data_IF_390965904995
#
_entry.id   IF_390965904995
#
_cell.length_a   1.000
_cell.length_b   1.000
_cell.length_c   1.000
_cell.angle_alpha   90.00
_cell.angle_beta   90.00
_cell.angle_gamma   90.00
#
_symmetry.space_group_name_H-M   'P 1'
#
loop_
_entity.id
_entity.type
_entity.pdbx_description
1 polymer ?
#
# COMPACT_ATOMS: atom_id res chain seq x y z
N UNK A 1 -8.56 75.57 -32.47
CA UNK A 1 -8.09 77.37 -32.00
C UNK A 1 -8.35 76.97 -30.63
N UNK A 2 -7.23 76.99 -29.70
CA UNK A 2 -7.37 77.39 -28.36
C UNK A 2 -8.52 78.75 -27.42
N UNK A 3 -9.15 77.82 -26.56
CA UNK A 3 -7.91 78.58 -25.25
C UNK A 3 -8.99 78.90 -23.79
N UNK A 4 -8.15 77.94 -23.04
CA UNK A 4 -8.76 78.73 -21.24
C UNK A 4 -10.01 78.49 -20.49
N UNK A 5 -10.07 78.68 -19.38
CA UNK A 5 -9.27 77.96 -18.24
C UNK A 5 -10.24 77.63 -16.95
N UNK A 6 -9.79 76.87 -16.17
CA UNK A 6 -10.88 76.61 -14.91
C UNK A 6 -9.64 76.16 -13.81
N UNK A 7 -8.95 76.35 -13.35
CA UNK A 7 -8.21 76.76 -11.77
C UNK A 7 -9.42 76.06 -10.99
N UNK A 8 -9.43 74.94 -10.39
CA UNK A 8 -9.69 74.32 -8.61
C UNK A 8 -8.79 73.88 -7.72
N UNK A 9 -8.89 74.79 -7.08
CA UNK A 9 -7.29 74.33 -6.12
C UNK A 9 -8.00 73.03 -5.51
N UNK A 10 -6.79 72.11 -5.26
CA UNK A 10 -7.50 70.99 -4.49
C UNK A 10 -6.04 71.07 -3.17
N UNK A 11 -6.67 71.31 -1.51
CA UNK A 11 -6.14 70.88 -0.62
C UNK A 11 -4.97 69.65 -0.69
N UNK A 12 -3.67 69.75 -0.22
CA UNK A 12 -2.91 68.85 -0.05
C UNK A 12 -2.85 68.35 1.23
N UNK A 13 -4.31 67.82 1.93
CA UNK A 13 -3.88 66.98 3.28
C UNK A 13 -2.25 65.77 3.13
N UNK A 14 -1.42 66.28 4.42
CA UNK A 14 -0.56 65.35 3.95
C UNK A 14 -0.74 64.17 5.21
N UNK A 15 -0.90 63.42 4.76
CA UNK A 15 -1.63 61.61 5.69
C UNK A 15 -0.27 61.57 5.91
N UNK A 16 -0.14 61.12 7.12
CA UNK A 16 1.53 60.12 7.55
C UNK A 16 0.82 58.73 7.95
N UNK A 17 1.22 58.23 6.88
CA UNK A 17 0.88 56.60 6.82
C UNK A 17 2.31 55.85 7.18
N UNK A 18 2.09 55.36 8.56
CA UNK A 18 2.63 54.69 9.09
C UNK A 18 2.44 53.12 8.76
N UNK A 19 3.49 53.06 7.72
CA UNK A 19 3.22 51.59 7.43
C UNK A 19 3.76 50.51 8.85
N UNK A 20 2.76 49.47 9.38
CA UNK A 20 3.35 48.47 10.29
C UNK A 20 3.83 47.42 9.17
N UNK A 21 4.82 46.68 9.64
CA UNK A 21 5.61 45.78 8.57
C UNK A 21 4.71 44.68 9.55
N UNK A 22 4.47 43.70 8.82
CA UNK A 22 3.91 42.65 9.79
C UNK A 22 5.07 41.69 10.33
N UNK A 23 5.23 41.25 11.80
CA UNK A 23 6.54 40.52 11.96
C UNK A 23 6.67 39.51 11.28
N UNK A 24 7.87 39.08 10.47
CA UNK A 24 8.59 38.07 9.88
C UNK A 24 8.10 37.04 11.12
N UNK A 25 6.94 35.96 10.52
CA UNK A 25 7.15 34.46 11.32
C UNK A 25 8.48 34.07 10.81
N UNK A 26 9.12 33.46 11.82
CA UNK A 26 10.01 32.72 11.25
C UNK A 26 9.76 31.15 11.52
N UNK A 27 9.89 30.75 10.16
CA UNK A 27 9.46 29.91 9.62
C UNK A 27 10.06 28.61 10.48
N UNK A 28 9.21 27.86 11.15
CA UNK A 28 9.36 26.41 11.79
C UNK A 28 10.44 25.48 10.58
N UNK A 29 11.55 25.47 10.53
CA UNK A 29 12.31 24.72 9.98
C UNK A 29 11.40 23.14 10.06
N UNK A 30 11.01 22.47 9.63
CA UNK A 30 10.76 21.12 9.56
C UNK A 30 11.81 20.42 10.51
N UNK A 31 12.20 19.90 11.49
CA UNK A 31 13.39 19.15 11.55
C UNK A 31 13.56 18.07 10.68
N UNK A 32 15.02 17.56 10.51
CA UNK A 32 14.89 15.91 9.61
C UNK A 32 14.03 15.29 10.04
N UNK A 33 13.53 14.32 8.81
CA UNK A 33 12.04 13.24 9.44
C UNK A 33 12.73 12.65 10.18
N UNK A 34 12.16 12.36 11.32
CA UNK A 34 12.67 11.09 12.23
C UNK A 34 12.65 9.52 11.74
N UNK A 35 13.64 8.69 10.99
CA UNK A 35 13.85 7.53 10.53
C UNK A 35 12.68 6.91 11.47
N UNK A 36 11.82 5.79 10.61
CA UNK A 36 10.83 4.80 11.38
C UNK A 36 11.52 4.17 12.06
N UNK A 37 10.74 3.31 13.36
CA UNK A 37 11.48 2.28 14.30
C UNK A 37 11.48 1.37 13.54
N UNK A 38 12.36 0.94 13.39
CA UNK A 38 12.91 -0.82 13.14
C UNK A 38 12.99 -1.79 14.34
N UNK A 39 12.65 -2.96 14.05
CA UNK A 39 12.82 -4.24 14.84
C UNK A 39 12.70 -5.27 13.98
N UNK A 40 14.07 -6.14 14.66
CA UNK A 40 14.35 -7.53 14.19
C UNK A 40 13.00 -8.59 14.41
N UNK A 41 12.43 -9.22 13.51
CA UNK A 41 11.99 -10.73 13.40
C UNK A 41 12.10 -11.50 12.63
N UNK A 42 11.33 -12.64 12.47
CA UNK A 42 11.20 -13.64 12.05
C UNK A 42 9.99 -13.78 11.32
N UNK A 43 9.68 -14.38 10.04
CA UNK A 43 8.38 -14.19 9.15
C UNK A 43 7.86 -15.12 9.42
N UNK A 44 8.46 -16.87 9.34
CA UNK A 44 7.51 -18.26 9.64
C UNK A 44 8.77 -18.50 10.20
N UNK A 45 8.92 -18.61 11.97
CA UNK A 45 9.47 -19.08 12.84
C UNK A 45 9.39 -20.80 13.19
N UNK A 46 7.86 -20.67 12.57
CA UNK A 46 7.42 -22.48 12.73
C UNK A 46 7.13 -23.33 11.37
N UNK A 47 7.75 -22.74 10.71
CA UNK A 47 8.39 -23.42 9.25
C UNK A 47 9.76 -24.33 9.25
N UNK A 48 10.33 -24.09 10.57
CA UNK A 48 11.43 -25.20 10.59
C UNK A 48 11.34 -26.37 11.23
N UNK A 49 12.25 -26.90 9.97
CA UNK A 49 11.95 -28.82 9.66
C UNK A 49 13.10 -28.87 9.54
N UNK A 50 13.11 -30.09 10.74
CA UNK A 50 14.55 -31.25 10.31
C UNK A 50 14.60 -32.06 9.06
N UNK A 51 15.39 -32.82 9.18
CA UNK A 51 15.88 -33.91 7.97
C UNK A 51 14.67 -34.52 7.08
N UNK A 52 14.01 -34.73 8.08
CA UNK A 52 12.78 -36.06 8.27
C UNK A 52 11.70 -35.41 7.03
N UNK A 53 11.53 -33.93 7.87
CA UNK A 53 10.21 -33.37 7.49
C UNK A 53 10.43 -32.67 6.07
N UNK A 54 11.31 -32.11 5.67
CA UNK A 54 12.26 -32.04 4.52
C UNK A 54 11.79 -32.76 3.40
N UNK A 55 12.56 -33.91 3.87
CA UNK A 55 11.82 -35.42 3.21
C UNK A 55 10.89 -35.82 2.33
N UNK A 56 9.57 -35.41 3.26
CA UNK A 56 8.32 -35.82 2.73
C UNK A 56 7.59 -34.42 2.33
N UNK A 57 7.85 -33.36 3.14
CA UNK A 57 6.93 -32.42 2.68
C UNK A 57 8.15 -31.11 1.96
N UNK A 58 9.12 -31.31 1.53
CA UNK A 58 9.85 -30.67 0.81
C UNK A 58 10.83 -30.11 1.52
N UNK A 59 12.14 -29.18 1.28
CA UNK A 59 12.68 -28.37 1.62
C UNK A 59 12.12 -27.10 1.72
N UNK A 60 11.92 -26.27 0.13
CA UNK A 60 11.06 -25.09 0.53
C UNK A 60 11.46 -23.97 0.64
N UNK A 61 11.38 -22.67 0.86
CA UNK A 61 11.93 -21.56 1.26
C UNK A 61 11.98 -21.23 2.89
N UNK A 62 12.09 -22.31 3.58
CA UNK A 62 11.68 -22.55 5.30
C UNK A 62 13.09 -22.01 5.97
N UNK A 63 14.07 -21.83 5.21
CA UNK A 63 15.52 -20.94 5.76
C UNK A 63 15.42 -19.48 6.01
N UNK A 64 14.38 -19.40 4.35
CA UNK A 64 14.05 -17.93 4.57
C UNK A 64 12.61 -17.37 5.31
N UNK A 65 12.12 -18.09 5.56
CA UNK A 65 10.76 -18.08 6.66
C UNK A 65 11.39 -17.77 7.96
N UNK A 66 12.82 -18.20 8.06
CA UNK A 66 13.30 -18.70 9.66
C UNK A 66 14.27 -17.49 9.70
N UNK A 67 14.72 -16.78 8.18
CA UNK A 67 15.87 -15.74 9.02
C UNK A 67 15.35 -14.28 9.61
N UNK A 68 16.00 -14.32 10.12
CA UNK A 68 15.72 -12.89 10.74
C UNK A 68 15.65 -11.81 10.45
N UNK A 69 15.39 -10.64 10.16
CA UNK A 69 15.08 -9.95 9.56
C UNK A 69 15.09 -8.45 10.32
N UNK A 70 15.28 -7.18 10.07
CA UNK A 70 15.19 -5.67 10.40
C UNK A 70 14.48 -5.24 9.41
N UNK A 71 13.12 -4.75 10.04
CA UNK A 71 11.71 -4.47 9.17
C UNK A 71 11.50 -3.01 9.89
N UNK A 72 10.86 -2.06 9.21
CA UNK A 72 10.11 -0.78 10.04
C UNK A 72 9.19 -1.02 10.24
N UNK A 73 8.53 -0.45 11.79
CA UNK A 73 7.37 -0.58 12.08
C UNK A 73 6.47 0.32 11.27
N UNK A 74 5.60 -0.06 11.34
CA UNK A 74 4.39 0.75 10.08
C UNK A 74 4.11 2.26 10.89
N UNK A 75 4.02 2.90 10.78
CA UNK A 75 3.83 4.73 11.58
C UNK A 75 2.63 4.51 10.87
N UNK A 76 1.36 4.39 11.56
CA UNK A 76 -0.07 4.73 11.10
C UNK A 76 -0.18 6.32 11.17
N UNK A 77 0.27 7.43 11.78
CA UNK A 77 0.28 8.64 11.90
C UNK A 77 0.69 9.69 10.87
N UNK A 78 1.78 8.80 10.41
CA UNK A 78 2.65 9.52 9.09
C UNK A 78 2.49 8.54 7.47
N UNK A 79 2.42 7.56 7.47
CA UNK A 79 2.25 6.89 6.07
C UNK A 79 0.86 7.52 5.39
N UNK A 80 1.36 7.80 4.28
CA UNK A 80 -0.10 8.26 3.15
C UNK A 80 -0.89 9.44 4.08
N UNK A 81 -0.30 10.00 4.23
CA UNK A 81 -0.59 11.42 5.50
C UNK A 81 -1.68 11.04 6.57
N UNK A 82 -1.16 9.91 7.16
CA UNK A 82 -2.01 9.07 8.69
C UNK A 82 -3.19 8.32 7.86
N UNK A 83 -2.71 7.00 8.65
CA UNK A 83 -3.67 5.85 8.40
C UNK A 83 -4.70 5.73 8.86
N UNK A 84 -6.08 5.39 8.54
CA UNK A 84 -7.09 5.28 9.33
C UNK A 84 -7.83 3.75 8.92
N UNK A 85 -8.00 2.76 9.87
CA UNK A 85 -7.98 1.54 9.63
C UNK A 85 -9.30 1.83 9.10
N UNK A 86 -9.80 0.94 8.11
CA UNK A 86 -11.11 1.13 7.22
C UNK A 86 -11.99 -0.20 7.50
N UNK A 87 -11.37 -1.37 6.86
CA UNK A 87 -12.06 -2.70 7.25
C UNK A 87 -11.13 -3.68 7.11
N UNK A 88 -11.57 -5.23 7.60
CA UNK A 88 -10.95 -6.53 7.03
C UNK A 88 -11.09 -6.78 5.95
N UNK A 89 -10.30 -7.32 5.19
CA UNK A 89 -10.54 -8.27 4.26
C UNK A 89 -9.57 -9.17 3.96
N UNK A 90 -9.58 -10.02 2.80
CA UNK A 90 -8.79 -11.18 2.63
C UNK A 90 -9.55 -11.87 2.59
N UNK A 91 -9.26 -13.33 1.89
CA UNK A 91 -10.91 -14.26 1.52
C UNK A 91 -10.05 -15.62 2.39
N UNK A 92 -9.52 -16.42 1.75
CA UNK A 92 -9.65 -17.77 2.35
C UNK A 92 -8.07 -17.89 2.71
N UNK A 93 -6.80 -17.45 2.69
CA UNK A 93 -5.90 -17.43 2.21
C UNK A 93 -4.99 -16.53 3.07
N UNK A 94 -5.09 -15.10 2.33
CA UNK A 94 -4.08 -13.96 3.03
C UNK A 94 -5.16 -13.15 3.78
N UNK A 95 -4.87 -12.31 5.36
CA UNK A 95 -5.11 -11.32 6.34
C UNK A 95 -4.64 -10.39 5.23
N UNK A 96 -5.91 -9.43 5.19
CA UNK A 96 -5.59 -8.12 5.05
C UNK A 96 -6.30 -7.49 6.28
N UNK A 97 -5.92 -5.71 5.85
CA UNK A 97 -6.31 -4.25 6.75
C UNK A 97 -6.34 -3.85 6.29
N UNK A 98 -7.42 -2.83 5.06
CA UNK A 98 -7.40 -1.95 4.20
C UNK A 98 -7.18 -0.34 5.33
N UNK A 99 -6.88 0.35 4.80
CA UNK A 99 -6.54 2.05 5.38
C UNK A 99 -6.86 2.88 4.35
N UNK A 100 -7.54 4.26 5.21
CA UNK A 100 -7.63 5.58 4.17
C UNK A 100 -6.65 6.34 4.94
N UNK A 101 -6.18 6.43 3.81
CA UNK A 101 -4.86 7.72 3.66
C UNK A 101 -5.40 8.57 4.49
N UNK A 102 -4.93 10.00 4.97
CA UNK A 102 -5.15 11.37 5.07
C UNK A 102 -4.79 12.19 3.88
N UNK A 103 -3.54 11.19 3.08
CA UNK A 103 -3.20 11.25 1.12
C UNK A 103 -4.89 11.98 0.30
N UNK A 104 -5.76 10.98 1.04
CA UNK A 104 -6.87 10.75 0.03
C UNK A 104 -7.18 9.33 -0.44
N UNK A 105 -5.85 8.72 -0.40
CA UNK A 105 -5.71 7.64 -1.02
C UNK A 105 -6.20 6.18 -0.24
N UNK A 106 -6.28 5.01 -0.52
CA UNK A 106 -6.78 3.87 -0.20
C UNK A 106 -5.09 2.91 -0.20
N UNK A 107 -4.91 2.45 0.92
CA UNK A 107 -3.97 1.69 1.21
C UNK A 107 -4.10 0.20 1.91
N UNK A 108 -3.67 -1.02 1.65
CA UNK A 108 -3.54 -2.10 2.12
C UNK A 108 -2.87 -3.18 2.71
N UNK A 109 -2.63 -3.63 3.85
CA UNK A 109 -1.47 -4.07 4.33
C UNK A 109 -1.85 -5.57 4.48
N UNK A 110 -1.35 -6.41 4.04
CA UNK A 110 -1.10 -8.02 3.68
C UNK A 110 -0.04 -8.58 4.21
N UNK A 111 -0.83 -9.87 5.50
CA UNK A 111 0.25 -10.57 6.11
C UNK A 111 1.37 -11.79 5.29
N UNK A 112 2.58 -11.68 5.05
CA UNK A 112 3.40 -12.02 4.67
C UNK A 112 3.20 -14.00 4.80
N UNK A 113 2.67 -14.09 6.37
CA UNK A 113 2.35 -15.62 6.20
C UNK A 113 0.59 -15.26 5.90
N UNK A 114 0.78 -16.64 5.13
CA UNK A 114 -0.80 -16.79 5.14
C UNK A 114 -1.54 -17.69 5.72
N UNK A 115 -2.96 -17.93 5.88
CA UNK A 115 -3.11 -18.59 7.07
C UNK A 115 -4.69 -19.29 6.01
N UNK A 116 -4.47 -20.17 5.25
CA UNK A 116 -4.88 -21.36 4.44
C UNK A 116 -6.44 -21.96 5.16
N UNK A 117 -6.68 -21.76 6.23
CA UNK A 117 -7.31 -22.63 7.29
C UNK A 117 -8.69 -22.97 7.07
N UNK A 118 -9.26 -21.36 6.15
CA UNK A 118 -10.38 -20.97 5.88
C UNK A 118 -10.73 -21.94 4.48
N UNK A 119 -9.28 -22.71 3.55
CA UNK A 119 -9.77 -23.55 2.55
C UNK A 119 -10.19 -24.78 3.30
N UNK A 120 -10.04 -25.17 4.44
CA UNK A 120 -10.45 -26.48 4.73
C UNK A 120 -11.66 -26.48 5.20
N UNK A 121 -12.68 -27.66 4.70
CA UNK A 121 -13.71 -28.04 5.36
C UNK A 121 -13.59 -28.02 6.92
N UNK A 122 -14.97 -27.38 7.62
CA UNK A 122 -15.02 -27.21 8.92
C UNK A 122 -14.70 -27.90 9.91
N UNK A 123 -14.74 -29.42 9.47
CA UNK A 123 -14.26 -30.48 10.16
C UNK A 123 -12.56 -30.71 10.47
N UNK A 124 -12.41 -30.40 9.43
CA UNK A 124 -10.82 -30.82 9.53
C UNK A 124 -9.85 -29.66 9.80
N UNK A 125 -10.50 -28.25 10.02
CA UNK A 125 -9.42 -27.02 10.16
C UNK A 125 -9.44 -26.83 12.03
N UNK A 126 -9.90 -27.72 13.03
CA UNK A 126 -9.35 -28.40 13.91
C UNK A 126 -8.32 -29.40 14.29
N UNK A 127 -7.96 -29.92 13.16
CA UNK A 127 -7.11 -31.53 13.13
C UNK A 127 -5.88 -31.05 12.29
N UNK A 128 -4.68 -32.37 12.31
CA UNK A 128 -3.86 -31.91 11.66
C UNK A 128 -3.21 -31.25 10.24
N UNK A 129 -4.92 -31.37 9.54
CA UNK A 129 -4.67 -31.55 8.27
C UNK A 129 -4.61 -29.73 8.16
N UNK A 130 -5.05 -29.18 9.50
CA UNK A 130 -4.55 -27.35 9.43
C UNK A 130 -3.20 -27.22 9.61
N UNK A 131 -2.04 -27.95 10.30
CA UNK A 131 -0.58 -27.86 10.62
C UNK A 131 -0.19 -27.64 8.89
N UNK A 132 -0.21 -29.23 8.61
CA UNK A 132 -0.01 -29.39 6.90
C UNK A 132 -0.20 -28.73 5.62
N UNK A 133 -1.69 -28.21 5.81
CA UNK A 133 -1.84 -27.20 4.85
C UNK A 133 -0.93 -25.72 5.31
N UNK A 134 -0.62 -25.56 6.58
CA UNK A 134 -0.52 -24.22 6.83
C UNK A 134 1.17 -24.34 6.80
N UNK A 135 1.64 -25.50 6.61
CA UNK A 135 3.29 -26.37 6.32
C UNK A 135 3.70 -25.55 4.92
N UNK A 136 2.17 -26.09 4.05
CA UNK A 136 3.01 -25.94 2.61
C UNK A 136 3.21 -24.16 1.98
N UNK A 137 2.79 -23.25 2.97
CA UNK A 137 2.67 -21.98 2.58
C UNK A 137 4.34 -21.59 2.49
N UNK A 138 5.26 -22.58 3.68
CA UNK A 138 6.65 -22.42 2.88
C UNK A 138 7.18 -22.59 1.63
N UNK A 139 6.13 -23.25 1.05
CA UNK A 139 6.90 -23.25 -0.31
C UNK A 139 6.64 -22.04 -1.22
N UNK A 140 6.13 -21.03 -1.00
CA UNK A 140 5.91 -19.89 -1.38
C UNK A 140 7.01 -19.27 -0.55
N UNK A 141 7.97 -18.13 -1.77
CA UNK A 141 8.98 -16.76 -1.16
C UNK A 141 8.39 -15.88 -0.12
N UNK A 142 8.42 -15.89 0.90
CA UNK A 142 8.17 -14.89 1.93
C UNK A 142 8.46 -13.33 1.35
N UNK A 143 9.37 -12.82 0.71
CA UNK A 143 9.48 -11.85 0.15
C UNK A 143 9.26 -11.85 -1.40
N UNK A 144 8.25 -12.28 -1.97
CA UNK A 144 8.18 -12.47 -3.48
C UNK A 144 7.60 -11.71 -4.08
N UNK A 145 6.82 -10.46 -3.42
CA UNK A 145 6.56 -9.29 -4.23
C UNK A 145 7.18 -8.61 -3.90
N UNK A 146 8.16 -8.08 -3.06
CA UNK A 146 9.25 -6.93 -3.05
C UNK A 146 10.24 -7.63 -4.25
N UNK A 147 10.66 -9.37 -4.10
CA UNK A 147 11.34 -9.18 -5.37
C UNK A 147 11.13 -8.77 -6.46
N UNK A 148 9.70 -9.13 -6.99
CA UNK A 148 8.46 -9.20 -8.30
C UNK A 148 8.65 -7.41 -8.51
N UNK A 149 8.52 -6.37 -7.46
CA UNK A 149 8.17 -4.83 -8.21
C UNK A 149 9.35 -4.51 -9.11
N UNK A 150 10.69 -4.31 -8.71
CA UNK A 150 11.87 -3.80 -9.31
C UNK A 150 11.71 -5.01 -10.67
N UNK A 151 11.49 -5.79 -10.85
CA UNK A 151 11.32 -6.85 -12.21
C UNK A 151 9.58 -6.44 -13.20
N UNK A 152 8.85 -5.94 -12.73
CA UNK A 152 7.83 -4.91 -12.91
C UNK A 152 8.47 -3.52 -13.48
N UNK A 153 8.53 -3.19 -12.62
CA UNK A 153 9.16 -1.50 -12.66
C UNK A 153 10.76 -1.69 -14.43
N UNK A 154 11.14 -2.47 -14.32
CA UNK A 154 11.87 -2.59 -15.41
C UNK A 154 12.10 -3.19 -16.61
N UNK A 155 10.37 -3.99 -16.78
CA UNK A 155 9.60 -4.39 -17.58
C UNK A 155 8.62 -3.08 -18.23
N UNK A 156 8.55 -2.00 -17.34
CA UNK A 156 7.66 -0.54 -17.60
C UNK A 156 5.97 -1.29 -17.28
N UNK A 157 5.88 -2.38 -16.61
CA UNK A 157 4.52 -2.75 -15.99
C UNK A 157 3.57 -2.04 -14.88
N UNK A 158 2.89 -1.49 -15.13
CA UNK A 158 2.38 -0.68 -13.89
C UNK A 158 1.63 -1.96 -12.73
N UNK A 159 2.64 -1.16 -11.59
CA UNK A 159 2.17 -1.78 -10.68
C UNK A 159 2.24 -0.90 -8.77
N UNK A 160 1.11 -1.68 -7.76
CA UNK A 160 1.18 -1.09 -6.43
C UNK A 160 2.95 -1.35 -6.12
N UNK A 161 3.54 -0.54 -5.65
CA UNK A 161 4.60 -1.26 -4.94
C UNK A 161 4.66 -1.27 -3.58
N UNK A 162 4.92 -2.41 -3.10
CA UNK A 162 5.07 -2.98 -1.71
C UNK A 162 5.80 -2.54 -0.78
N UNK A 163 5.76 -2.74 0.48
CA UNK A 163 6.78 -2.12 1.12
C UNK A 163 6.41 -3.05 2.89
N UNK A 164 7.76 -3.70 3.10
CA UNK A 164 7.92 -4.42 3.87
C UNK A 164 7.22 -3.58 5.48
N UNK A 165 6.72 -4.00 6.35
CA UNK A 165 6.19 -3.42 7.58
C UNK A 165 5.59 -4.52 8.80
N UNK A 166 6.40 -4.17 10.08
CA UNK A 166 5.73 -4.52 11.29
C UNK A 166 4.40 -3.47 11.40
N UNK A 167 3.00 -4.73 11.99
CA UNK A 167 2.03 -3.88 12.23
C UNK A 167 2.17 -2.95 13.94
N UNK A 168 2.23 -2.25 13.76
CA UNK A 168 2.47 -1.35 15.38
C UNK A 168 1.05 -2.36 16.16
N UNK A 169 1.61 -2.38 17.67
CA UNK A 169 0.43 -2.30 18.52
C UNK A 169 -0.08 -0.93 19.20
N UNK A 170 -1.13 -1.00 18.06
CA UNK A 170 -1.84 0.76 18.09
C UNK A 170 -3.07 0.73 18.57
N UNK A 171 -3.63 1.75 19.51
CA UNK A 171 -5.19 1.64 19.61
C UNK A 171 -5.90 1.76 18.33
N UNK A 172 -5.59 2.25 17.28
CA UNK A 172 -6.63 2.68 16.46
C UNK A 172 -6.70 1.05 15.73
N UNK A 173 -6.51 0.41 16.08
CA UNK A 173 -5.92 -0.90 15.35
C UNK A 173 -7.07 -2.19 16.34
N UNK A 174 -7.07 -1.45 17.39
CA UNK A 174 -8.46 -2.30 18.66
C UNK A 174 -9.83 -2.30 17.54
N UNK A 175 -10.09 -3.38 17.38
CA UNK A 175 -11.47 -3.76 16.51
C UNK A 175 -10.96 -5.11 15.68
N UNK A 176 -10.23 -4.66 15.14
CA UNK A 176 -9.81 -5.38 13.57
C UNK A 176 -9.42 -6.91 13.70
N UNK A 177 -10.10 -7.90 14.52
CA UNK A 177 -9.71 -9.19 14.50
C UNK A 177 -8.69 -9.89 13.83
N UNK A 178 -9.28 -9.64 12.11
CA UNK A 178 -8.36 -9.79 10.95
C UNK A 178 -6.57 -10.03 11.04
N UNK A 179 -6.51 -8.96 12.43
CA UNK A 179 -4.70 -9.07 12.11
C UNK A 179 -4.51 -8.45 13.25
N UNK A 180 -3.15 -8.84 14.00
CA UNK A 180 -2.88 -9.38 15.16
C UNK A 180 -1.54 -7.98 15.53
N UNK A 181 -2.07 -6.90 15.87
CA UNK A 181 -1.53 -5.70 16.46
C UNK A 181 0.17 -5.98 17.25
N UNK A 182 1.24 -5.16 16.55
CA UNK A 182 2.07 -5.63 17.74
C UNK A 182 3.42 -7.10 16.90
N UNK A 183 3.04 -7.72 15.96
CA UNK A 183 3.22 -9.07 15.96
C UNK A 183 3.29 -9.25 14.11
N UNK A 184 2.43 -8.50 13.62
CA UNK A 184 1.64 -9.21 12.05
C UNK A 184 2.95 -8.18 11.34
N UNK A 185 3.84 -9.79 10.90
CA UNK A 185 4.41 -8.70 9.32
C UNK A 185 4.02 -8.96 8.51
N UNK A 186 4.06 -7.93 7.28
CA UNK A 186 2.74 -7.43 6.14
C UNK A 186 3.39 -6.75 5.46
N UNK A 187 3.11 -6.55 4.29
CA UNK A 187 3.24 -5.36 3.21
C UNK A 187 2.22 -4.83 2.69
N UNK A 188 2.55 -3.31 3.12
CA UNK A 188 1.44 -2.58 2.75
C UNK A 188 1.76 -1.66 1.35
N UNK A 189 1.05 -1.71 0.77
CA UNK A 189 1.30 -0.71 -0.86
C UNK A 189 -0.34 0.14 -0.82
N UNK A 190 -0.21 0.87 -1.92
CA UNK A 190 -1.40 1.40 -2.47
C UNK A 190 -2.39 0.88 -2.65
N UNK A 191 -3.78 0.90 -2.66
CA UNK A 191 -4.56 0.02 -3.20
C UNK A 191 -5.49 0.64 -4.18
N UNK A 192 -5.54 0.43 -5.68
CA UNK A 192 -5.90 1.21 -6.60
C UNK A 192 -7.45 0.82 -6.18
N UNK A 193 -8.34 2.07 -5.95
CA UNK A 193 -10.10 2.51 -6.15
C UNK A 193 -9.97 3.50 -6.43
N UNK A 194 -11.41 3.22 -7.16
CA UNK A 194 -12.12 4.31 -7.91
C UNK A 194 -12.18 5.34 -6.53
N UNK A 195 -11.54 6.81 -7.27
CA UNK A 195 -11.90 7.46 -6.30
C UNK A 195 -13.68 8.34 -6.15
N UNK A 196 -13.47 8.77 -4.69
CA UNK A 196 -14.64 9.42 -4.88
C UNK A 196 -14.59 10.87 -5.20
N UNK A 197 -15.45 11.58 -6.64
CA UNK A 197 -15.49 13.05 -7.34
C UNK A 197 -14.67 12.98 -8.12
N UNK A 198 -14.21 12.58 -9.49
CA UNK A 198 -12.86 13.26 -10.16
C UNK A 198 -11.83 13.54 -10.23
N UNK A 199 -11.45 12.88 -8.99
CA UNK A 199 -9.84 12.73 -8.63
C UNK A 199 -8.59 11.96 -9.62
N UNK A 200 -7.47 12.19 -9.75
CA UNK A 200 -7.21 11.37 -10.81
C UNK A 200 -6.46 9.75 -9.65
N UNK A 201 -7.37 9.17 -10.20
CA UNK A 201 -7.17 7.34 -9.50
C UNK A 201 -5.75 6.99 -10.11
N UNK A 202 -5.52 5.81 -9.64
CA UNK A 202 -3.67 5.11 -9.32
C UNK A 202 -3.40 5.14 -10.67
N UNK A 203 -1.92 6.21 -10.68
CA UNK A 203 -1.36 6.31 -12.04
C UNK A 203 -1.50 7.13 -13.36
N UNK A 204 -2.52 8.02 -12.85
CA UNK A 204 -3.32 8.74 -13.60
C UNK A 204 -4.40 8.65 -14.37
N UNK A 205 -5.26 7.49 -13.80
CA UNK A 205 -6.18 6.42 -14.44
C UNK A 205 -7.55 7.49 -14.32
N UNK A 206 -8.67 7.57 -15.23
CA UNK A 206 -9.93 8.63 -14.86
C UNK A 206 -10.94 7.39 -14.42
N UNK A 207 -10.81 5.64 -14.47
CA UNK A 207 -11.88 4.97 -13.71
C UNK A 207 -10.92 3.51 -13.48
N UNK A 208 -11.24 2.89 -12.91
CA UNK A 208 -10.35 1.72 -12.57
C UNK A 208 -11.55 0.31 -12.57
N UNK A 209 -11.31 -0.27 -13.95
CA UNK A 209 -12.15 -1.83 -14.37
C UNK A 209 -11.61 -2.74 -13.85
N UNK A 210 -12.38 -4.15 -13.63
CA UNK A 210 -12.14 -5.05 -12.93
C UNK A 210 -12.54 -5.89 -14.54
N UNK A 211 -11.95 -7.25 -14.38
CA UNK A 211 -11.88 -7.64 -15.62
C UNK A 211 -13.41 -8.11 -16.16
N UNK A 212 -14.31 -7.93 -15.44
CA UNK A 212 -15.49 -8.03 -16.08
C UNK A 212 -16.03 -6.66 -17.05
N UNK A 213 -15.52 -5.48 -16.46
CA UNK A 213 -16.17 -3.87 -16.82
C UNK A 213 -15.08 -4.11 -18.17
N UNK A 214 -13.84 -4.55 -18.29
CA UNK A 214 -12.76 -4.43 -19.31
C UNK A 214 -13.87 -4.96 -20.19
N UNK A 215 -13.80 -6.49 -20.33
CA UNK A 215 -14.75 -7.13 -21.20
C UNK A 215 -16.23 -5.87 -22.02
N UNK A 216 -17.18 -5.71 -20.67
CA UNK A 216 -18.24 -4.95 -20.73
C UNK A 216 -17.71 -3.52 -21.92
N UNK A 217 -16.60 -2.62 -22.00
CA UNK A 217 -16.52 -1.69 -22.41
C UNK A 217 -15.72 -2.26 -23.89
N UNK A 218 -15.16 -3.64 -23.80
CA UNK A 218 -14.75 -4.07 -25.27
C UNK A 218 -15.43 -4.47 -26.28
N UNK A 219 -16.72 -5.02 -25.78
CA UNK A 219 -18.63 -5.38 -26.19
C UNK A 219 -19.30 -4.45 -26.46
N UNK A 220 -18.85 -3.00 -25.82
CA UNK A 220 -19.52 -2.13 -25.78
C UNK A 220 -19.28 -0.67 -26.91
N UNK A 221 -18.44 -0.72 -27.54
CA UNK A 221 -17.27 0.20 -28.66
C UNK A 221 -16.19 -0.21 -29.43
N UNK A 222 -16.44 -0.78 -30.32
CA UNK A 222 -15.23 -0.71 -31.02
C UNK A 222 -13.72 -0.14 -31.31
N UNK A 223 -13.80 1.66 -30.66
CA UNK A 223 -12.95 2.15 -30.35
C UNK A 223 -12.30 1.88 -28.92
N UNK A 224 -12.89 1.17 -28.08
CA UNK A 224 -12.66 0.63 -26.40
C UNK A 224 -11.17 -0.62 -27.21
N UNK A 225 -9.85 0.10 -26.81
CA UNK A 225 -8.99 -0.91 -27.23
C UNK A 225 -7.70 -1.46 -25.84
N UNK A 226 -7.70 -1.81 -25.82
CA UNK A 226 -6.30 -2.41 -24.95
C UNK A 226 -5.03 -1.92 -25.37
N UNK A 227 -4.34 -1.57 -24.69
CA UNK A 227 -2.78 -1.16 -24.91
C UNK A 227 -2.58 -3.02 -24.79
N UNK A 228 -2.34 -3.76 -26.38
CA UNK A 228 -1.74 -4.44 -26.54
C UNK A 228 -0.06 -5.42 -26.20
N UNK A 229 0.55 -3.99 -26.24
CA UNK A 229 1.68 -4.03 -25.45
C UNK A 229 2.21 -4.58 -24.21
N UNK A 230 1.39 -3.49 -23.61
CA UNK A 230 1.86 -3.20 -21.64
C UNK A 230 0.67 -4.60 -21.50
N UNK A 231 -0.64 -4.91 -21.88
CA UNK A 231 -1.13 -6.37 -21.25
C UNK A 231 -0.38 -7.61 -22.04
N UNK A 232 0.24 -7.73 -22.70
CA UNK A 232 1.11 -8.69 -23.53
C UNK A 232 2.30 -8.84 -22.38
N UNK A 233 3.32 -7.99 -22.06
CA UNK A 233 4.35 -7.62 -21.09
C UNK A 233 3.52 -7.75 -19.94
N UNK A 234 2.59 -7.72 -19.17
CA UNK A 234 2.10 -8.51 -18.11
C UNK A 234 1.74 -9.31 -18.26
N UNK A 235 0.95 -10.17 -19.00
CA UNK A 235 0.70 -12.04 -19.01
C UNK A 235 2.07 -12.42 -19.06
N UNK A 236 3.18 -11.90 -20.08
CA UNK A 236 4.55 -12.67 -19.92
C UNK A 236 5.34 -12.79 -19.08
N UNK A 237 5.08 -11.56 -18.23
CA UNK A 237 5.67 -11.75 -16.74
C UNK A 237 5.09 -12.96 -15.95
N UNK A 238 3.61 -12.50 -16.00
CA UNK A 238 2.79 -13.98 -15.61
C UNK A 238 3.79 -15.03 -15.22
N UNK A 239 3.84 -15.39 -16.72
CA UNK A 239 4.22 -16.75 -16.82
C UNK A 239 5.85 -17.42 -16.81
N UNK A 240 6.67 -15.55 -16.21
CA UNK A 240 7.90 -15.94 -16.05
C UNK A 240 8.18 -16.12 -14.27
N UNK A 241 7.10 -15.55 -13.75
CA UNK A 241 7.66 -15.49 -12.26
C UNK A 241 6.73 -16.87 -11.93
N UNK A 242 5.83 -17.21 -12.20
CA UNK A 242 4.93 -19.01 -12.55
C UNK A 242 3.91 -18.35 -11.62
#
# INVERSE_FOLDING_TARGET
MDHLSGARRAFLSLGLATALAPPALLGQTAGPPVPPERRTVVAGAHYRAGWLHRVFLGAHYRDLWDTPIEIPVLDLSRFGGGLTPASCGGRRQTKSLRFLGGDGRQYVFRSVDKDPTLALPPELRATFARDVIQDQISSAHPGGPLVVAPLLDAAGILHAAPQIALLPDDPRLRGFDCVRPGFMIGMIEERPTEPPDNEVAFAGAVELAGTKRLFEHLEHDARNRVDSRAFLAARLMDVFIG
#
